data_IF_006734783500
#
_entry.id   IF_006734783500
#
_cell.length_a   1.000
_cell.length_b   1.000
_cell.length_c   1.000
_cell.angle_alpha   90.00
_cell.angle_beta   90.00
_cell.angle_gamma   90.00
#
_symmetry.space_group_name_H-M   'P 1'
#
loop_
_entity.id
_entity.type
_entity.pdbx_description
1 polymer ?
#
# COMPACT_ATOMS: atom_id res chain seq x y z
N UNK A 1 22.53 -12.01 44.37
CA UNK A 1 21.39 -11.78 43.93
C UNK A 1 20.60 -12.31 43.56
N UNK A 2 18.99 -12.73 43.85
CA UNK A 2 18.30 -13.40 43.35
C UNK A 2 17.63 -12.48 42.30
N UNK A 3 17.72 -13.32 40.52
CA UNK A 3 17.44 -12.62 39.64
C UNK A 3 15.47 -13.08 39.88
N UNK A 4 14.46 -12.31 39.06
CA UNK A 4 13.19 -12.21 38.45
C UNK A 4 11.80 -12.21 39.60
N UNK A 5 11.11 -11.60 39.14
CA UNK A 5 10.40 -11.70 37.53
C UNK A 5 9.67 -10.06 37.07
N UNK A 6 9.55 -10.23 36.10
CA UNK A 6 8.99 -9.26 35.33
C UNK A 6 7.21 -9.62 34.36
N UNK A 7 6.27 -9.00 35.21
CA UNK A 7 5.01 -10.07 34.63
C UNK A 7 4.31 -8.75 32.88
N UNK A 8 4.39 -9.27 31.95
CA UNK A 8 3.72 -8.89 30.90
C UNK A 8 2.47 -9.31 30.71
N UNK A 9 1.46 -8.68 31.01
CA UNK A 9 0.09 -9.60 31.54
C UNK A 9 -0.91 -9.60 30.18
N UNK A 10 -1.13 -8.60 29.54
CA UNK A 10 -1.57 -7.97 28.29
C UNK A 10 -1.11 -6.57 28.12
N UNK A 11 -1.57 -5.99 26.75
CA UNK A 11 -2.65 -6.06 25.69
C UNK A 11 -2.13 -4.97 24.26
N UNK A 12 -2.61 -5.18 23.34
CA UNK A 12 -3.04 -3.88 22.49
C UNK A 12 -4.72 -4.53 21.67
N UNK A 13 -5.44 -4.18 21.39
CA UNK A 13 -6.42 -4.00 20.69
C UNK A 13 -6.39 -3.91 19.45
N UNK A 14 -5.88 -2.69 18.95
CA UNK A 14 -5.71 -2.53 17.46
C UNK A 14 -3.95 -1.96 17.90
N UNK A 15 -3.16 -3.01 17.04
CA UNK A 15 -1.77 -2.03 17.29
C UNK A 15 -1.36 -0.53 16.55
N UNK A 16 -1.98 -0.43 16.05
CA UNK A 16 -2.31 0.94 14.76
C UNK A 16 -1.08 0.81 13.93
N UNK A 17 -0.44 -0.27 13.42
CA UNK A 17 0.55 -0.52 12.41
C UNK A 17 -0.09 -0.90 11.23
N UNK A 18 0.09 0.26 10.14
CA UNK A 18 0.32 -0.39 8.91
C UNK A 18 0.96 -1.14 8.20
N UNK A 19 0.93 -1.91 7.52
CA UNK A 19 1.52 -2.50 6.33
C UNK A 19 1.19 -2.08 4.87
N UNK A 20 2.41 -1.65 4.07
CA UNK A 20 2.32 -1.86 2.85
C UNK A 20 3.21 -1.78 1.85
N UNK A 21 3.67 -1.86 0.48
CA UNK A 21 4.78 -1.35 -0.58
C UNK A 21 4.52 -0.02 -0.21
N UNK A 22 5.97 0.51 -0.32
CA UNK A 22 6.34 1.35 -1.09
C UNK A 22 6.64 1.71 -1.79
N UNK A 23 7.31 0.66 -3.05
CA UNK A 23 7.62 0.68 -4.22
C UNK A 23 7.31 -0.89 -4.81
N UNK A 24 6.99 -1.06 -5.80
CA UNK A 24 6.53 -2.59 -6.04
C UNK A 24 7.59 -2.58 -8.08
N UNK A 25 7.93 -3.75 -7.71
CA UNK A 25 9.26 -3.54 -8.71
C UNK A 25 8.49 -3.75 -10.07
N UNK A 26 8.81 -3.05 -11.35
CA UNK A 26 8.48 -3.31 -12.33
C UNK A 26 6.97 -2.46 -12.44
N UNK A 27 6.38 -1.38 -11.96
CA UNK A 27 5.27 -0.74 -11.96
C UNK A 27 5.76 0.38 -11.88
N UNK A 28 5.10 1.17 -12.44
CA UNK A 28 4.84 2.44 -12.93
C UNK A 28 4.36 3.23 -11.73
N UNK A 29 4.70 4.08 -11.72
CA UNK A 29 4.06 4.87 -10.27
C UNK A 29 3.40 6.36 -10.56
N UNK A 30 2.78 6.72 -9.91
CA UNK A 30 1.81 8.36 -10.10
C UNK A 30 3.04 9.41 -10.66
N UNK A 31 4.16 9.41 -10.74
CA UNK A 31 5.23 9.80 -11.18
C UNK A 31 5.91 9.66 -12.26
N UNK A 32 5.51 8.71 -12.66
CA UNK A 32 6.03 8.24 -14.14
C UNK A 32 7.21 7.10 -13.53
N UNK A 33 7.37 7.07 -12.89
CA UNK A 33 9.16 6.17 -12.47
C UNK A 33 8.91 4.40 -11.74
N UNK A 34 9.70 4.25 -12.19
CA UNK A 34 9.42 2.43 -12.43
C UNK A 34 11.06 2.17 -11.74
N UNK A 35 11.51 1.29 -11.18
CA UNK A 35 12.23 0.47 -10.79
C UNK A 35 12.24 -1.13 -10.71
N UNK A 36 13.65 -1.53 -10.87
CA UNK A 36 13.90 -2.89 -10.82
C UNK A 36 13.94 -3.35 -9.24
N UNK A 37 13.67 -4.22 -8.74
CA UNK A 37 13.97 -5.02 -7.48
C UNK A 37 14.75 -4.94 -6.81
N UNK A 38 16.04 -5.10 -7.60
CA UNK A 38 17.19 -4.50 -7.19
C UNK A 38 17.36 -3.51 -6.66
N UNK A 39 17.10 -2.12 -7.30
CA UNK A 39 17.36 -0.81 -7.00
C UNK A 39 16.08 -0.26 -6.07
N UNK A 40 15.24 -0.85 -5.95
CA UNK A 40 13.80 -1.36 -5.01
C UNK A 40 14.89 -1.18 -3.76
N UNK A 41 15.93 -2.44 -3.73
CA UNK A 41 16.40 -3.13 -2.43
C UNK A 41 17.49 -2.00 -1.96
N UNK A 42 18.36 -1.51 -2.90
CA UNK A 42 19.22 -0.62 -3.03
C UNK A 42 18.65 0.48 -2.08
N UNK A 43 17.58 1.43 -2.67
CA UNK A 43 16.40 2.05 -2.18
C UNK A 43 16.27 2.00 -0.60
N UNK A 44 15.90 0.86 -0.52
CA UNK A 44 15.48 0.27 0.69
C UNK A 44 16.72 0.32 1.78
N UNK A 45 17.70 -0.30 1.16
CA UNK A 45 18.86 -0.35 2.24
C UNK A 45 19.81 0.47 2.98
N UNK A 46 19.70 1.91 1.85
CA UNK A 46 20.05 2.93 1.91
C UNK A 46 18.99 4.08 3.30
N UNK A 47 17.88 3.40 2.85
CA UNK A 47 16.70 4.32 3.77
C UNK A 47 17.40 4.04 5.14
N UNK A 48 17.56 2.53 5.52
CA UNK A 48 17.83 1.82 6.40
C UNK A 48 19.70 2.68 7.19
N UNK A 49 20.34 2.31 6.49
CA UNK A 49 21.63 3.19 6.70
C UNK A 49 21.53 4.53 7.05
N UNK A 50 20.67 5.70 6.49
CA UNK A 50 20.65 6.95 7.11
C UNK A 50 19.65 6.86 8.07
N UNK A 51 19.52 5.96 8.72
CA UNK A 51 18.62 6.36 9.95
C UNK A 51 17.07 6.85 9.37
N UNK A 52 16.55 6.94 8.83
CA UNK A 52 15.45 7.49 8.20
C UNK A 52 13.78 6.88 8.91
N UNK A 53 13.93 6.50 9.86
CA UNK A 53 12.82 5.32 10.18
C UNK A 53 11.57 6.43 11.20
N UNK A 54 11.96 7.32 11.54
CA UNK A 54 11.05 8.45 11.68
C UNK A 54 11.07 9.47 11.33
N UNK A 55 11.53 9.14 9.72
CA UNK A 55 11.10 10.39 8.70
C UNK A 55 9.53 10.08 8.08
N UNK A 56 8.91 9.98 8.58
CA UNK A 56 7.63 9.93 8.11
C UNK A 56 6.87 11.26 8.68
N UNK A 57 6.11 11.71 7.12
CA UNK A 57 5.41 12.79 7.39
C UNK A 57 3.47 12.81 6.34
N UNK A 58 3.04 13.72 6.11
CA UNK A 58 1.79 13.32 5.85
C UNK A 58 1.66 14.45 4.77
N UNK A 59 1.56 14.02 3.16
CA UNK A 59 1.19 14.25 1.79
C UNK A 59 2.37 15.60 1.33
N UNK A 60 3.87 14.91 1.91
CA UNK A 60 4.53 15.60 1.64
C UNK A 60 4.66 17.13 2.09
N UNK A 61 4.23 17.27 2.88
CA UNK A 61 4.69 18.42 3.88
C UNK A 61 6.03 18.71 4.70
N UNK A 62 7.26 17.31 4.63
CA UNK A 62 8.01 17.27 5.03
C UNK A 62 8.24 17.73 6.59
N UNK A 63 6.97 17.62 7.99
CA UNK A 63 6.73 17.89 8.75
C UNK A 63 6.59 16.29 9.44
N UNK A 64 7.24 15.99 10.14
CA UNK A 64 7.22 13.89 10.89
C UNK A 64 5.83 14.26 11.64
N UNK A 65 5.21 13.09 11.37
CA UNK A 65 3.87 13.14 11.91
C UNK A 65 3.62 12.44 13.07
N UNK A 66 4.96 11.92 13.80
CA UNK A 66 4.78 11.38 14.68
C UNK A 66 4.94 9.58 14.55
N UNK A 67 4.69 9.15 13.03
CA UNK A 67 4.69 7.78 13.00
C UNK A 67 6.24 7.52 12.81
N UNK A 68 6.25 6.17 12.71
CA UNK A 68 7.73 5.80 12.58
C UNK A 68 7.45 3.52 11.89
N UNK A 69 8.71 3.50 11.40
CA UNK A 69 9.00 2.15 11.05
C UNK A 69 8.90 1.51 11.93
N UNK A 70 8.24 0.05 12.42
CA UNK A 70 8.52 -0.49 12.99
C UNK A 70 9.25 -2.09 12.45
N UNK A 71 8.90 -2.15 10.96
CA UNK A 71 9.80 -3.13 10.36
C UNK A 71 9.15 -3.13 9.08
N UNK A 72 10.55 -3.19 8.18
CA UNK A 72 11.06 -3.29 7.00
C UNK A 72 11.74 -4.64 6.01
N UNK A 73 11.08 -5.06 4.54
CA UNK A 73 11.63 -5.54 4.10
C UNK A 73 11.72 -5.83 2.97
N UNK A 74 12.62 -6.23 1.93
CA UNK A 74 12.05 -6.81 0.43
C UNK A 74 11.32 -8.10 0.64
N UNK A 75 9.92 -7.85 0.02
CA UNK A 75 9.00 -9.33 -0.21
C UNK A 75 9.67 -10.63 -0.66
N UNK A 76 9.13 -11.23 -0.25
CA UNK A 76 10.10 -12.60 -0.73
C UNK A 76 9.23 -13.40 -2.03
N UNK A 77 9.79 -14.05 -2.40
CA UNK A 77 9.42 -14.72 -3.66
C UNK A 77 7.97 -16.06 -2.66
N UNK A 78 6.62 -16.19 -3.72
CA UNK A 78 5.78 -16.80 -2.50
C UNK A 78 4.99 -16.24 -1.08
N UNK A 79 5.32 -14.63 -1.28
CA UNK A 79 4.52 -14.08 -0.18
C UNK A 79 3.33 -13.89 -0.46
N UNK A 80 2.13 -14.71 0.15
CA UNK A 80 0.77 -14.75 0.19
C UNK A 80 0.40 -12.83 -0.03
N UNK A 81 0.78 -12.15 0.59
CA UNK A 81 0.55 -10.73 1.24
C UNK A 81 0.76 -10.08 0.42
N UNK A 82 2.26 -9.54 0.04
CA UNK A 82 3.03 -8.23 -0.77
C UNK A 82 3.49 -9.05 -2.08
N UNK A 83 3.78 -8.70 -3.07
CA UNK A 83 4.34 -8.44 -4.43
C UNK A 83 5.98 -8.65 -4.01
N UNK A 84 6.49 -10.00 -4.75
CA UNK A 84 7.79 -10.05 -4.71
C UNK A 84 8.86 -9.42 -4.48
N UNK A 85 9.50 -8.70 -4.48
CA UNK A 85 10.39 -7.51 -4.81
C UNK A 85 10.26 -6.59 -4.41
N UNK A 86 9.19 -6.01 -4.08
CA UNK A 86 8.24 -4.75 -3.17
C UNK A 86 9.27 -4.96 -2.02
N UNK A 87 9.54 -3.42 -1.60
CA UNK A 87 10.00 -2.91 -0.27
C UNK A 87 9.04 -2.41 0.37
N UNK A 88 8.86 -3.35 1.46
CA UNK A 88 7.50 -3.45 2.14
C UNK A 88 8.13 -2.70 3.81
N UNK A 89 6.56 -1.53 4.41
CA UNK A 89 7.15 -1.77 5.37
C UNK A 89 5.78 -1.45 6.31
N UNK A 90 6.22 -1.52 7.60
CA UNK A 90 5.46 -2.05 8.79
C UNK A 90 5.57 -0.77 9.82
N UNK A 91 4.42 0.54 9.85
CA UNK A 91 4.29 1.76 10.23
C UNK A 91 3.74 1.97 11.39
N UNK A 92 4.31 1.68 12.78
CA UNK A 92 3.29 2.47 14.10
C UNK A 92 2.85 3.76 14.01
N UNK A 93 1.78 4.06 13.89
CA UNK A 93 0.98 5.48 13.87
C UNK A 93 0.16 5.73 15.30
N UNK A 94 0.78 6.40 16.21
CA UNK A 94 0.47 6.35 17.63
C UNK A 94 -0.44 7.87 17.30
N UNK A 95 -0.65 8.54 16.74
CA UNK A 95 -1.54 9.64 16.48
C UNK A 95 -3.21 9.39 16.39
N UNK A 96 -3.90 9.25 17.36
CA UNK A 96 -5.55 8.96 16.87
C UNK A 96 -6.38 9.27 15.86
N UNK A 97 -5.85 10.65 15.44
CA UNK A 97 -6.55 11.42 14.63
C UNK A 97 -5.89 10.95 13.04
N UNK A 98 -4.41 10.90 13.05
CA UNK A 98 -4.27 9.85 12.02
C UNK A 98 -4.92 8.47 11.60
N UNK A 99 -4.62 7.55 12.84
CA UNK A 99 -5.05 6.23 12.76
C UNK A 99 -6.60 6.52 12.16
N UNK A 100 -7.64 7.64 12.98
CA UNK A 100 -9.23 7.22 12.60
C UNK A 100 -9.11 7.82 10.77
N UNK A 101 -8.05 8.86 10.62
CA UNK A 101 -8.30 8.98 8.98
C UNK A 101 -7.62 7.73 8.07
N UNK A 102 -6.88 7.06 8.50
CA UNK A 102 -6.07 5.64 8.11
C UNK A 102 -7.83 4.75 7.73
N UNK A 103 -8.32 4.63 9.28
CA UNK A 103 -9.52 3.67 8.86
C UNK A 103 -10.48 4.02 8.03
N UNK A 104 -10.77 5.58 7.99
CA UNK A 104 -11.65 5.39 7.18
C UNK A 104 -11.15 5.75 5.71
N UNK A 105 -10.40 5.60 5.75
CA UNK A 105 -9.55 5.30 4.16
C UNK A 105 -9.21 6.96 3.38
N UNK A 106 -9.44 7.76 4.32
CA UNK A 106 -8.25 9.12 3.81
C UNK A 106 -7.08 9.00 3.64
N UNK A 107 -6.56 8.53 4.37
CA UNK A 107 -5.17 7.83 4.11
C UNK A 107 -5.02 6.47 3.97
N UNK A 108 -4.58 6.68 2.27
CA UNK A 108 -4.96 5.22 1.85
C UNK A 108 -3.80 4.68 1.11
N UNK A 109 -2.64 5.26 1.21
CA UNK A 109 -1.27 4.95 0.46
C UNK A 109 -0.02 5.06 1.09
N UNK A 110 0.79 4.64 0.47
CA UNK A 110 2.49 5.29 1.67
C UNK A 110 2.98 5.87 -0.19
N UNK A 111 3.84 6.79 0.11
CA UNK A 111 4.74 7.87 -0.98
C UNK A 111 5.94 7.50 -0.70
N UNK A 112 7.07 7.57 -1.58
CA UNK A 112 8.55 7.81 -1.31
C UNK A 112 9.19 8.81 -1.85
N UNK A 113 9.12 9.82 -0.61
CA UNK A 113 9.83 10.89 -0.74
C UNK A 113 11.13 10.70 -1.33
N UNK A 114 11.79 11.45 -2.30
CA UNK A 114 13.25 11.29 -2.06
C UNK A 114 13.90 11.84 -3.14
N UNK A 115 15.22 11.83 -3.68
CA UNK A 115 16.24 12.08 -4.83
C UNK A 115 17.11 11.10 -5.26
N UNK A 116 16.95 10.93 -6.62
CA UNK A 116 17.37 9.99 -7.63
C UNK A 116 18.14 9.94 -9.06
N UNK A 117 18.72 9.37 -9.54
CA UNK A 117 19.11 9.58 -11.17
C UNK A 117 18.05 9.11 -11.95
N UNK A 118 17.61 9.99 -12.87
CA UNK A 118 16.59 8.82 -13.74
C UNK A 118 17.16 8.73 -15.23
N UNK A 119 16.89 7.69 -15.66
CA UNK A 119 17.41 7.16 -17.13
C UNK A 119 16.16 7.00 -17.59
N UNK A 120 16.17 7.74 -18.93
CA UNK A 120 15.03 7.34 -19.75
C UNK A 120 14.66 6.18 -20.45
N UNK A 121 14.19 5.52 -20.36
CA UNK A 121 13.38 3.89 -20.90
C UNK A 121 12.00 4.22 -21.36
N UNK A 122 12.12 3.31 -22.49
CA UNK A 122 10.70 2.94 -23.47
C UNK A 122 10.40 1.91 -22.97
N UNK A 123 9.42 1.53 -22.08
CA UNK A 123 8.72 0.72 -21.79
C UNK A 123 7.40 0.31 -22.66
N UNK A 124 7.21 -0.50 -23.60
CA UNK A 124 6.29 -1.44 -24.35
C UNK A 124 4.75 -2.29 -22.63
N UNK A 125 4.31 -1.60 -22.08
CA UNK A 125 3.70 -2.15 -21.30
C UNK A 125 2.02 -2.38 -21.78
N UNK A 126 1.71 -3.71 -21.96
CA UNK A 126 0.24 -4.01 -22.36
C UNK A 126 -0.81 -3.44 -21.00
N UNK A 127 -1.43 -2.80 -21.32
CA UNK A 127 -2.27 -2.36 -20.20
C UNK A 127 -3.98 -3.48 -20.55
N UNK A 128 -4.26 -4.18 -19.87
CA UNK A 128 -5.79 -4.27 -20.42
C UNK A 128 -6.59 -3.17 -20.29
N UNK A 129 -7.33 -3.31 -20.66
CA UNK A 129 -8.30 -2.66 -20.73
C UNK A 129 -9.82 -2.72 -19.38
N UNK A 130 -9.97 -3.72 -18.93
CA UNK A 130 -9.98 -4.38 -17.57
C UNK A 130 -9.54 -5.15 -16.86
N UNK A 131 -9.00 -4.83 -15.16
CA UNK A 131 -8.58 -5.76 -14.85
C UNK A 131 -9.85 -6.28 -13.61
N UNK A 132 -9.36 -7.01 -12.46
CA UNK A 132 -10.22 -7.34 -11.77
C UNK A 132 -9.87 -8.33 -10.44
N UNK A 133 -10.19 -8.25 -9.18
CA UNK A 133 -9.39 -9.08 -8.46
C UNK A 133 -10.69 -8.76 -7.18
N UNK A 134 -9.82 -8.88 -5.38
CA UNK A 134 -10.76 -9.02 -4.50
C UNK A 134 -10.50 -8.08 -3.80
N UNK A 135 -11.23 -7.12 -3.45
CA UNK A 135 -11.26 -6.53 -2.22
C UNK A 135 -10.83 -7.27 -1.06
N UNK A 136 -10.32 -5.96 0.04
CA UNK A 136 -10.29 -6.54 1.38
C UNK A 136 -11.34 -7.37 2.49
N UNK A 137 -11.46 -7.98 3.30
CA UNK A 137 -12.52 -8.21 3.73
C UNK A 137 -12.77 -7.44 5.05
N UNK A 138 -13.99 -6.61 5.05
CA UNK A 138 -14.22 -5.97 6.05
C UNK A 138 -15.77 -6.51 6.84
N UNK A 139 -15.56 -6.81 7.92
CA UNK A 139 -16.45 -7.47 8.80
C UNK A 139 -16.80 -9.34 8.36
N UNK A 140 -17.64 -9.55 7.59
CA UNK A 140 -17.97 -10.89 6.96
C UNK A 140 -17.52 -10.87 5.39
N UNK A 141 -17.28 -9.77 5.14
CA UNK A 141 -17.03 -10.61 2.75
C UNK A 141 -16.40 -9.14 2.78
N UNK A 142 -16.07 -9.77 1.10
CA UNK A 142 -15.41 -9.10 0.36
C UNK A 142 -16.12 -8.85 -1.27
N UNK A 143 -15.93 -7.87 -1.61
CA UNK A 143 -16.03 -7.82 -3.48
C UNK A 143 -15.43 -8.25 -4.16
N UNK A 144 -16.30 -8.90 -5.57
CA UNK A 144 -14.77 -9.12 -7.12
C UNK A 144 -14.98 -7.35 -7.42
N UNK A 145 -13.62 -6.73 -7.17
CA UNK A 145 -13.84 -5.46 -7.91
C UNK A 145 -13.56 -5.61 -9.55
N UNK A 146 -14.00 -4.65 -10.91
CA UNK A 146 -13.53 -4.64 -11.80
C UNK A 146 -13.20 -2.74 -12.02
N UNK A 147 -12.24 -2.66 -12.57
CA UNK A 147 -11.24 -1.43 -12.88
C UNK A 147 -10.95 -1.34 -14.45
N UNK A 148 -11.44 -0.35 -14.98
CA UNK A 148 -11.03 -0.16 -16.10
C UNK A 148 -9.99 0.98 -16.86
N UNK A 149 -9.07 0.76 -17.83
CA UNK A 149 -8.06 2.01 -18.35
C UNK A 149 -8.84 2.35 -19.81
N UNK A 150 -7.97 3.39 -19.76
CA UNK A 150 -8.41 3.71 -21.47
C UNK A 150 -7.00 2.96 -22.27
N UNK A 151 -6.87 3.76 -23.49
CA UNK A 151 -5.75 3.24 -24.37
C UNK A 151 -4.29 3.95 -24.08
N UNK A 152 -4.43 5.30 -23.36
CA UNK A 152 -3.04 5.86 -22.60
C UNK A 152 -3.05 5.11 -21.57
N UNK A 153 -3.70 4.25 -20.88
CA UNK A 153 -3.61 3.47 -19.52
C UNK A 153 -3.87 4.34 -18.09
N UNK A 154 -4.58 5.40 -18.48
CA UNK A 154 -5.22 6.42 -17.35
C UNK A 154 -6.09 5.30 -17.15
N UNK A 155 -7.01 5.53 -15.79
CA UNK A 155 -7.36 5.26 -14.70
C UNK A 155 -8.77 5.90 -15.07
N UNK A 156 -10.14 5.08 -15.61
CA UNK A 156 -11.01 5.41 -15.55
C UNK A 156 -12.39 4.83 -14.21
N UNK A 157 -12.10 4.29 -13.34
CA UNK A 157 -12.48 4.06 -12.13
C UNK A 157 -13.46 2.64 -12.73
N UNK A 158 -13.76 2.00 -12.15
CA UNK A 158 -14.57 0.65 -11.53
C UNK A 158 -15.94 0.08 -10.92
N UNK A 159 -16.16 -0.90 -10.37
CA UNK A 159 -17.06 -0.79 -9.62
C UNK A 159 -16.94 -2.61 -9.08
N UNK A 160 -17.66 -2.69 -8.11
CA UNK A 160 -17.87 -4.38 -7.57
C UNK A 160 -18.98 -5.39 -7.89
N UNK A 161 -18.81 -6.03 -8.00
CA UNK A 161 -20.30 -6.90 -7.44
C UNK A 161 -21.02 -6.61 -6.63
N UNK A 162 -22.26 -7.49 -6.74
CA UNK A 162 -23.04 -7.22 -5.57
C UNK A 162 -22.83 -8.06 -4.45
N UNK A 163 -22.35 -7.96 -3.24
CA UNK A 163 -22.59 -8.93 -2.35
C UNK A 163 -23.50 -8.18 -1.41
N UNK A 164 -24.15 -8.92 -0.30
CA UNK A 164 -25.14 -9.00 0.78
C UNK A 164 -26.18 -7.43 0.47
N UNK A 165 -26.55 -7.64 -1.03
CA UNK A 165 -27.38 -6.60 -1.22
C UNK A 165 -26.89 -5.32 -1.55
N UNK A 166 -25.59 -4.72 -1.82
CA UNK A 166 -24.90 -3.77 -2.19
C UNK A 166 -23.74 -3.66 -2.67
N UNK A 167 -23.07 -2.94 -3.73
CA UNK A 167 -22.18 -2.94 -4.59
C UNK A 167 -21.23 -1.41 -4.16
N UNK A 168 -20.51 -1.21 -4.71
CA UNK A 168 -19.66 0.31 -4.47
C UNK A 168 -18.52 0.72 -6.16
N UNK A 169 -19.16 1.58 -6.49
CA UNK A 169 -18.49 2.45 -7.05
C UNK A 169 -17.06 2.19 -7.09
N UNK A 170 -16.30 3.08 -7.64
CA UNK A 170 -14.52 2.62 -7.92
C UNK A 170 -14.02 4.16 -8.76
N UNK A 171 -14.24 5.64 -7.69
CA UNK A 171 -13.38 6.41 -8.43
C UNK A 171 -11.99 6.55 -8.19
N UNK A 172 -10.94 6.03 -7.53
CA UNK A 172 -9.78 6.05 -7.00
C UNK A 172 -9.01 5.00 -6.97
N UNK A 173 -7.92 4.28 -7.06
CA UNK A 173 -7.32 3.86 -7.57
C UNK A 173 -7.01 2.36 -6.10
N UNK A 174 -7.26 2.70 -4.90
CA UNK A 174 -7.07 2.04 -3.75
C UNK A 174 -7.78 1.92 -2.68
N UNK A 175 -9.30 2.58 -2.99
CA UNK A 175 -10.39 2.46 -1.96
C UNK A 175 -11.26 2.27 -2.87
N UNK A 176 -12.71 1.96 -2.61
CA UNK A 176 -13.95 2.03 -3.32
C UNK A 176 -14.34 2.78 -2.80
N UNK A 177 -15.65 3.46 -3.25
CA UNK A 177 -16.64 4.55 -3.06
C UNK A 177 -17.16 4.44 -1.90
N UNK A 178 -17.65 5.12 -0.61
CA UNK A 178 -18.65 4.43 0.46
C UNK A 178 -19.84 3.97 -0.12
N UNK A 179 -20.36 2.94 0.39
CA UNK A 179 -21.50 2.14 0.14
C UNK A 179 -22.25 1.13 1.07
N UNK A 180 -23.36 1.23 1.43
CA UNK A 180 -24.04 0.90 3.08
C UNK A 180 -22.41 0.99 4.14
N UNK A 181 -22.63 2.27 4.51
CA UNK A 181 -21.59 3.17 5.47
C UNK A 181 -20.28 2.37 5.70
N UNK A 182 -19.54 1.80 4.55
CA UNK A 182 -18.37 1.43 4.37
C UNK A 182 -17.62 1.51 3.15
N UNK A 183 -16.28 1.40 2.85
CA UNK A 183 -15.83 1.33 1.44
C UNK A 183 -14.57 0.01 1.82
N UNK A 184 -14.17 -0.33 0.93
CA UNK A 184 -13.04 -1.73 0.64
C UNK A 184 -11.34 -1.02 -0.30
N UNK A 185 -10.50 -1.80 0.72
CA UNK A 185 -9.39 -1.53 -0.20
C UNK A 185 -9.24 -2.95 -0.79
N UNK A 186 -8.44 -2.26 -2.06
CA UNK A 186 -8.25 -3.04 -2.75
C UNK A 186 -6.92 -2.70 -3.61
N UNK A 187 -5.99 -3.67 -4.58
CA UNK A 187 -5.08 -3.26 -5.43
C UNK A 187 -5.43 -4.52 -6.57
N UNK A 188 -4.97 -3.65 -7.70
CA UNK A 188 -4.97 -3.87 -9.49
C UNK A 188 -3.93 -4.46 -9.44
N UNK A 189 -2.85 -3.90 -8.92
CA UNK A 189 -1.02 -3.87 -9.41
C UNK A 189 -0.64 -5.50 -9.22
N UNK A 190 -1.29 -6.09 -8.54
CA UNK A 190 -1.25 -8.00 -8.95
C UNK A 190 -1.83 -8.17 -10.19
N UNK A 191 -3.12 -7.54 -10.33
CA UNK A 191 -3.21 -7.87 -11.91
C UNK A 191 -2.55 -7.31 -13.22
N UNK A 192 -1.73 -6.46 -13.15
CA UNK A 192 -1.03 -6.22 -13.83
C UNK A 192 0.29 -7.10 -14.07
N UNK A 193 0.81 -7.23 -13.03
CA UNK A 193 2.29 -8.53 -12.55
C UNK A 193 1.58 -9.56 -13.24
N UNK A 194 0.18 -10.46 -13.35
CA UNK A 194 0.07 -11.88 -14.02
C UNK A 194 -0.21 -11.37 -15.46
N UNK A 195 -0.46 -10.08 -16.41
CA UNK A 195 -1.07 -9.80 -17.42
C UNK A 195 0.44 -10.46 -18.60
N UNK A 196 1.29 -9.89 -17.37
CA UNK A 196 2.62 -9.28 -18.55
C UNK A 196 4.05 -10.54 -18.64
#
# INVERSE_FOLDING_TARGET
MSPIEIAIKKQDAEQQIVFGEVFAPNVTDAQGDRMSAEEIAKAAYLFMEKGRLAKIDTNHDLHPNGSYIVETFIAREGDPTFIPGAWVIGVKVPDPALWIAIKKGELNGFSLDGAGFREEVTVEVEIPEELSGLTDRIENHAHQFTVRFDSDGNFLGGETDTVQGHRHTITRGTLTDESADHSHRFSYVEGFLHAS
#
